data_IF_210836293386
#
_entry.id   IF_210836293386
#
_cell.length_a   1.000
_cell.length_b   1.000
_cell.length_c   1.000
_cell.angle_alpha   90.00
_cell.angle_beta   90.00
_cell.angle_gamma   90.00
#
_symmetry.space_group_name_H-M   'P 1'
#
loop_
_entity.id
_entity.type
_entity.pdbx_description
1 polymer ?
#
# COMPACT_ATOMS: atom_id res chain seq x y z
N UNK A 1 36.17 15.96 -19.86
CA UNK A 1 35.06 16.06 -20.37
C UNK A 1 35.20 14.56 -21.39
N UNK A 2 34.50 13.69 -21.43
CA UNK A 2 33.83 13.02 -22.03
C UNK A 2 32.71 12.96 -23.91
N UNK A 3 32.28 14.21 -22.90
CA UNK A 3 30.97 14.19 -23.86
C UNK A 3 31.35 14.80 -25.32
N UNK A 4 30.53 13.95 -26.68
CA UNK A 4 31.61 13.96 -27.86
C UNK A 4 30.16 13.81 -28.31
N UNK A 5 29.38 14.47 -28.33
CA UNK A 5 28.15 14.38 -29.27
C UNK A 5 27.59 15.25 -29.91
N UNK A 6 27.83 15.68 -31.67
CA UNK A 6 27.91 17.15 -31.68
C UNK A 6 26.69 18.10 -31.84
N UNK A 7 25.08 17.77 -31.84
CA UNK A 7 24.17 17.97 -32.00
C UNK A 7 23.73 18.46 -30.78
N UNK A 8 23.53 17.98 -29.76
CA UNK A 8 23.93 18.62 -28.30
C UNK A 8 24.88 18.30 -27.16
N UNK A 9 24.46 19.37 -26.34
CA UNK A 9 25.61 19.30 -25.35
C UNK A 9 24.80 18.53 -23.96
N UNK A 10 25.80 18.11 -22.74
CA UNK A 10 25.29 17.23 -22.19
C UNK A 10 24.02 18.31 -21.12
N UNK A 11 24.26 19.58 -20.86
CA UNK A 11 23.99 20.43 -20.04
C UNK A 11 22.45 20.33 -20.80
N UNK A 12 22.46 20.37 -21.82
CA UNK A 12 21.11 20.59 -22.76
C UNK A 12 20.17 19.15 -22.85
N UNK A 13 20.49 18.56 -23.04
CA UNK A 13 20.36 17.04 -22.92
C UNK A 13 19.60 16.62 -21.54
N UNK A 14 19.81 17.12 -20.56
CA UNK A 14 19.64 16.77 -19.06
C UNK A 14 18.51 17.90 -18.65
N UNK A 15 18.57 19.10 -19.47
CA UNK A 15 17.38 19.71 -19.16
C UNK A 15 16.32 19.21 -20.03
N UNK A 16 16.20 18.70 -21.09
CA UNK A 16 15.14 17.82 -21.79
C UNK A 16 15.05 16.90 -21.01
N UNK A 17 15.93 15.88 -20.44
CA UNK A 17 15.42 14.48 -19.84
C UNK A 17 14.75 15.29 -18.63
N UNK A 18 14.75 16.40 -17.74
CA UNK A 18 14.30 16.69 -16.55
C UNK A 18 12.71 16.97 -16.76
N UNK A 19 12.69 17.75 -17.65
CA UNK A 19 11.12 18.07 -18.75
C UNK A 19 10.28 17.07 -18.97
N UNK A 20 11.58 15.58 -19.71
CA UNK A 20 10.91 14.25 -19.79
C UNK A 20 10.11 13.75 -18.43
N UNK A 21 10.84 13.79 -17.49
CA UNK A 21 10.38 13.25 -15.60
C UNK A 21 9.08 13.94 -15.66
N UNK A 22 9.03 14.95 -16.14
CA UNK A 22 7.90 15.82 -14.94
C UNK A 22 6.38 15.29 -16.12
N UNK A 23 7.04 15.24 -17.26
CA UNK A 23 5.99 14.48 -18.36
C UNK A 23 5.21 12.95 -17.87
N UNK A 24 6.82 12.05 -16.99
CA UNK A 24 6.31 10.85 -16.98
C UNK A 24 5.47 10.84 -15.33
N UNK A 25 5.63 12.11 -14.56
CA UNK A 25 5.03 11.72 -13.50
C UNK A 25 3.64 12.16 -13.77
N UNK A 26 2.85 13.61 -14.98
CA UNK A 26 2.15 13.17 -14.97
C UNK A 26 1.46 12.79 -15.91
N UNK A 27 2.16 11.12 -16.55
CA UNK A 27 1.44 10.32 -17.33
C UNK A 27 1.02 9.24 -16.12
N UNK A 28 1.47 8.78 -15.08
CA UNK A 28 1.09 8.34 -14.03
C UNK A 28 -0.43 8.61 -13.54
N UNK A 29 -0.83 9.66 -13.90
CA UNK A 29 -2.49 9.37 -14.14
C UNK A 29 -3.21 10.74 -13.13
N UNK A 30 -2.18 11.26 -12.28
CA UNK A 30 -2.75 12.46 -11.39
C UNK A 30 -1.57 13.67 -11.47
N UNK A 31 -2.12 15.03 -11.47
CA UNK A 31 -1.54 16.23 -11.78
C UNK A 31 -1.41 16.68 -9.59
N UNK A 32 -0.20 17.54 -9.69
CA UNK A 32 0.07 17.47 -8.01
C UNK A 32 -1.15 18.20 -7.29
N UNK A 33 -2.05 18.82 -7.96
CA UNK A 33 -3.63 18.78 -6.81
C UNK A 33 -4.24 17.47 -7.00
N UNK A 34 -3.56 16.62 -7.02
CA UNK A 34 -5.04 15.35 -7.11
C UNK A 34 -5.38 15.43 -7.96
N UNK A 35 -5.89 16.43 -8.70
CA UNK A 35 -7.02 15.52 -10.14
C UNK A 35 -5.74 14.85 -11.13
N UNK A 36 -7.11 14.13 -11.62
CA UNK A 36 -6.66 13.11 -12.94
C UNK A 36 -6.05 14.51 -14.14
N UNK A 37 -4.68 13.52 -14.51
CA UNK A 37 -4.31 14.23 -15.70
C UNK A 37 -5.04 14.20 -16.91
N UNK A 38 -5.29 15.26 -17.57
CA UNK A 38 -5.69 15.08 -19.22
C UNK A 38 -5.08 14.97 -19.51
N UNK A 39 -4.97 13.91 -21.01
CA UNK A 39 -4.53 13.30 -21.89
C UNK A 39 -5.35 13.09 -23.02
N UNK A 40 -5.02 14.29 -23.86
CA UNK A 40 -5.64 13.63 -25.03
C UNK A 40 -4.84 13.40 -26.31
N UNK A 41 -5.20 12.76 -27.48
CA UNK A 41 -4.64 12.03 -28.39
C UNK A 41 -3.18 13.30 -28.82
N UNK A 42 -3.26 14.37 -29.07
CA UNK A 42 -2.46 15.34 -29.55
C UNK A 42 -1.36 15.47 -27.97
N UNK A 43 -1.29 15.42 -27.48
CA UNK A 43 -0.44 15.68 -26.34
C UNK A 43 0.41 14.24 -25.76
N UNK A 44 -0.60 12.86 -26.14
CA UNK A 44 0.27 11.70 -26.22
C UNK A 44 1.23 11.71 -27.60
N UNK A 45 0.64 11.69 -28.29
CA UNK A 45 1.56 12.13 -29.40
C UNK A 45 2.59 12.78 -29.34
N UNK A 46 2.55 14.10 -28.82
CA UNK A 46 3.95 15.00 -28.01
C UNK A 46 4.62 14.09 -27.21
N UNK A 47 4.05 13.06 -26.58
CA UNK A 47 5.10 12.52 -25.32
C UNK A 47 5.76 11.60 -26.15
N UNK A 48 4.66 10.70 -26.99
CA UNK A 48 5.40 9.60 -27.71
C UNK A 48 6.75 9.98 -28.64
N UNK A 49 6.27 11.45 -29.03
CA UNK A 49 7.54 11.79 -29.92
C UNK A 49 8.64 12.36 -29.13
N UNK A 50 8.48 12.80 -28.42
CA UNK A 50 9.87 13.38 -27.16
C UNK A 50 10.47 11.73 -26.46
N UNK A 51 9.59 10.77 -26.56
CA UNK A 51 9.91 9.24 -26.46
C UNK A 51 11.16 8.70 -27.72
N UNK A 52 11.07 9.04 -28.89
CA UNK A 52 11.00 8.45 -30.62
C UNK A 52 12.09 9.70 -30.04
N UNK A 53 12.66 10.73 -30.15
CA UNK A 53 13.87 11.52 -30.06
C UNK A 53 15.00 11.03 -29.45
N UNK A 54 14.25 11.05 -27.80
CA UNK A 54 15.30 9.86 -26.97
C UNK A 54 16.03 8.80 -27.93
N UNK A 55 15.25 7.83 -28.24
CA UNK A 55 15.89 6.85 -28.80
C UNK A 55 16.83 6.96 -30.27
N UNK A 56 15.94 8.18 -31.24
CA UNK A 56 17.05 8.31 -32.14
C UNK A 56 18.61 8.80 -31.77
N UNK A 57 18.28 10.16 -30.56
CA UNK A 57 20.05 10.06 -30.01
C UNK A 57 20.42 9.20 -29.50
N UNK A 58 19.95 8.15 -28.61
CA UNK A 58 20.59 7.24 -27.61
C UNK A 58 21.40 5.86 -29.13
N UNK A 59 20.24 5.87 -30.05
CA UNK A 59 20.75 4.77 -30.93
C UNK A 59 22.14 5.61 -31.93
N UNK A 60 22.09 6.92 -32.11
CA UNK A 60 23.13 7.44 -32.27
C UNK A 60 24.72 7.71 -31.71
N UNK A 61 24.60 7.51 -30.54
CA UNK A 61 25.59 7.55 -29.47
C UNK A 61 26.11 6.26 -29.41
N UNK A 62 25.01 5.05 -29.33
CA UNK A 62 25.76 3.59 -29.07
C UNK A 62 26.00 2.97 -30.73
N UNK A 63 25.78 4.16 -31.93
CA UNK A 63 26.27 3.33 -33.13
C UNK A 63 27.90 4.15 -33.82
N UNK A 64 28.35 4.81 -32.71
CA UNK A 64 29.95 5.54 -32.78
C UNK A 64 30.62 4.80 -31.55
N UNK A 65 31.70 4.24 -31.81
CA UNK A 65 32.50 3.73 -30.66
C UNK A 65 33.14 5.04 -30.28
N UNK A 66 33.35 6.27 -30.92
CA UNK A 66 33.73 7.59 -30.42
C UNK A 66 32.80 8.13 -28.92
N UNK A 67 31.65 7.83 -29.76
CA UNK A 67 30.72 8.41 -28.37
C UNK A 67 30.38 7.38 -26.93
N UNK A 68 31.01 6.74 -26.98
CA UNK A 68 31.00 5.68 -25.88
C UNK A 68 31.28 6.36 -24.65
N UNK A 69 32.09 7.32 -24.26
CA UNK A 69 32.12 7.95 -23.28
C UNK A 69 31.54 8.90 -22.65
N UNK A 70 30.67 9.63 -23.91
CA UNK A 70 29.12 10.10 -23.50
C UNK A 70 28.05 9.43 -23.48
N UNK A 71 28.08 8.20 -23.58
CA UNK A 71 26.94 7.34 -22.81
C UNK A 71 27.44 7.26 -21.24
N UNK A 72 28.33 7.02 -21.36
CA UNK A 72 29.21 7.05 -19.50
C UNK A 72 28.94 7.88 -19.37
N UNK A 73 28.77 8.94 -19.77
CA UNK A 73 28.76 10.52 -18.70
C UNK A 73 27.48 10.69 -18.71
N UNK A 74 26.53 10.43 -19.50
CA UNK A 74 25.05 10.74 -19.17
C UNK A 74 24.56 9.49 -17.90
N UNK A 75 25.00 8.74 -18.40
CA UNK A 75 24.57 7.39 -17.16
C UNK A 75 24.74 8.01 -15.75
N UNK A 76 26.61 8.84 -15.22
CA UNK A 76 26.54 9.36 -14.30
C UNK A 76 25.88 10.10 -13.73
N UNK A 77 25.76 11.13 -15.07
CA UNK A 77 24.36 12.40 -14.99
C UNK A 77 23.45 11.75 -14.36
N UNK A 78 22.56 11.01 -14.85
CA UNK A 78 21.39 10.81 -14.66
C UNK A 78 21.35 9.76 -13.21
N UNK A 79 22.16 8.79 -12.79
CA UNK A 79 23.00 8.48 -11.64
C UNK A 79 22.96 9.47 -10.46
N UNK A 80 23.79 10.64 -11.00
CA UNK A 80 23.69 11.86 -9.82
C UNK A 80 22.35 12.76 -9.54
N UNK A 81 21.34 12.87 -10.39
CA UNK A 81 20.34 13.17 -10.48
C UNK A 81 18.92 12.66 -10.14
N UNK A 82 19.14 10.77 -10.47
CA UNK A 82 18.01 9.99 -9.67
C UNK A 82 18.54 9.59 -7.89
N UNK A 83 19.19 9.77 -7.64
CA UNK A 83 20.18 9.88 -6.10
C UNK A 83 19.47 10.76 -5.47
N UNK A 84 19.00 12.01 -5.93
CA UNK A 84 18.49 13.36 -5.30
C UNK A 84 17.40 12.69 -4.34
N UNK A 85 17.00 12.98 -3.59
CA UNK A 85 16.23 12.51 -2.43
C UNK A 85 14.77 12.85 -2.68
N UNK A 86 14.59 13.63 -3.44
CA UNK A 86 13.17 14.61 -4.24
C UNK A 86 12.80 13.72 -5.54
N UNK A 87 13.64 13.17 -5.69
CA UNK A 87 13.85 12.35 -7.16
C UNK A 87 12.59 11.17 -7.18
N UNK A 88 11.00 11.54 -8.16
CA UNK A 88 10.36 10.47 -8.05
C UNK A 88 10.89 9.23 -8.29
N UNK A 89 10.54 7.98 -6.50
CA UNK A 89 10.75 6.98 -6.70
C UNK A 89 10.38 6.02 -7.97
N UNK A 90 9.50 6.04 -8.99
CA UNK A 90 8.79 5.41 -9.38
C UNK A 90 9.34 5.32 -10.84
N UNK A 91 10.61 6.65 -10.80
CA UNK A 91 11.52 7.13 -11.95
C UNK A 91 13.16 6.53 -11.48
N UNK A 92 13.20 5.51 -10.15
CA UNK A 92 14.69 5.89 -9.49
C UNK A 92 15.72 5.42 -10.92
N UNK A 93 15.20 4.18 -11.44
CA UNK A 93 15.85 3.35 -12.54
C UNK A 93 16.30 4.42 -14.04
N UNK A 94 15.78 5.66 -14.23
CA UNK A 94 15.94 6.10 -15.26
C UNK A 94 17.32 6.23 -15.57
N UNK A 95 18.08 5.48 -16.99
CA UNK A 95 18.94 5.41 -17.27
C UNK A 95 19.18 5.87 -19.07
N UNK A 96 20.55 5.59 -19.44
CA UNK A 96 20.76 5.57 -20.71
C UNK A 96 20.03 4.23 -21.36
N UNK A 97 19.86 3.19 -20.64
CA UNK A 97 18.97 1.97 -21.14
C UNK A 97 17.76 2.08 -20.98
N UNK A 98 16.98 3.21 -20.17
CA UNK A 98 15.73 3.09 -20.46
C UNK A 98 15.35 4.07 -21.08
N UNK A 99 16.00 5.20 -21.58
CA UNK A 99 16.41 5.95 -22.57
C UNK A 99 16.18 5.90 -24.27
N UNK A 100 16.96 4.06 -24.35
CA UNK A 100 16.91 3.91 -25.45
C UNK A 100 15.63 2.75 -25.70
N UNK A 101 14.71 2.89 -24.43
CA UNK A 101 13.21 2.62 -25.17
C UNK A 101 12.30 3.31 -24.60
N UNK A 102 12.83 4.14 -25.12
CA UNK A 102 11.88 6.05 -24.38
C UNK A 102 10.28 5.19 -24.87
N UNK A 103 9.85 5.20 -25.57
CA UNK A 103 8.65 4.98 -26.27
C UNK A 103 7.75 3.82 -25.54
N UNK A 104 8.72 2.82 -25.68
CA UNK A 104 8.32 1.94 -24.67
C UNK A 104 7.81 2.24 -22.73
N UNK A 105 8.75 2.89 -22.42
CA UNK A 105 8.63 3.53 -21.20
C UNK A 105 7.79 4.76 -21.16
N UNK A 106 7.40 4.99 -21.95
CA UNK A 106 6.02 6.29 -22.15
C UNK A 106 5.12 5.44 -22.27
N UNK A 107 4.97 4.40 -22.97
CA UNK A 107 3.70 3.72 -23.20
C UNK A 107 3.09 2.76 -21.80
N UNK A 108 4.35 2.22 -21.14
CA UNK A 108 4.04 2.02 -19.83
C UNK A 108 3.60 2.72 -18.72
N UNK A 109 3.99 3.86 -18.68
CA UNK A 109 3.17 4.60 -17.81
C UNK A 109 2.03 5.20 -18.05
N UNK A 110 1.51 5.72 -19.54
CA UNK A 110 0.15 6.13 -19.60
C UNK A 110 -0.58 4.78 -19.57
N UNK A 111 -0.44 3.38 -20.06
CA UNK A 111 -1.36 2.11 -20.16
C UNK A 111 -1.32 1.83 -18.49
N UNK A 112 -0.09 1.88 -17.93
CA UNK A 112 -0.61 1.48 -16.06
C UNK A 112 -0.86 2.81 -15.22
N UNK A 113 -1.08 3.73 -15.85
CA UNK A 113 -1.84 4.88 -15.16
C UNK A 113 -3.24 4.13 -14.16
N UNK A 114 -3.70 4.53 -13.27
CA UNK A 114 -4.67 3.94 -12.46
C UNK A 114 -5.56 5.27 -11.75
N UNK A 115 -6.88 4.95 -12.27
CA UNK A 115 -7.45 4.33 -13.81
C UNK A 115 -7.13 4.28 -15.20
N UNK A 116 -7.36 3.35 -15.63
CA UNK A 116 -7.11 3.60 -16.81
C UNK A 116 -8.42 3.77 -17.24
N UNK A 117 -8.45 4.80 -17.92
CA UNK A 117 -10.11 5.26 -18.68
C UNK A 117 -10.45 4.86 -20.01
N UNK A 118 -11.52 4.60 -20.60
CA UNK A 118 -11.84 4.76 -21.83
C UNK A 118 -11.82 5.53 -22.70
N UNK A 119 -11.61 6.88 -22.30
CA UNK A 119 -10.89 7.98 -22.79
C UNK A 119 -9.90 8.20 -23.11
N UNK A 120 -8.96 8.16 -21.98
CA UNK A 120 -7.28 8.06 -21.96
C UNK A 120 -7.11 6.61 -22.78
N UNK A 121 -7.43 5.84 -23.15
CA UNK A 121 -6.88 4.22 -23.33
C UNK A 121 -7.81 4.96 -25.36
N UNK A 122 -8.93 5.51 -25.13
CA UNK A 122 -8.87 5.71 -26.72
C UNK A 122 -7.84 6.68 -27.40
N UNK A 123 -7.75 7.89 -26.38
CA UNK A 123 -6.54 8.95 -27.10
C UNK A 123 -5.10 8.25 -27.20
N UNK A 124 -4.90 7.23 -26.31
CA UNK A 124 -3.69 6.56 -26.71
C UNK A 124 -3.59 5.84 -27.66
N UNK A 125 -4.68 4.89 -27.83
CA UNK A 125 -4.95 4.07 -29.35
C UNK A 125 -4.90 5.35 -30.65
N UNK A 126 -5.45 5.92 -30.69
CA UNK A 126 -5.36 6.79 -31.58
C UNK A 126 -4.39 7.48 -32.06
N UNK A 127 -3.56 8.14 -30.57
CA UNK A 127 -2.07 8.33 -31.48
C UNK A 127 -0.88 7.97 -31.52
N UNK A 128 -1.28 6.45 -30.91
CA UNK A 128 -0.19 5.69 -31.31
C UNK A 128 -0.54 4.88 -33.33
N UNK A 129 -1.84 4.97 -33.15
CA UNK A 129 -2.54 4.66 -34.78
C UNK A 129 -1.84 5.62 -35.97
N UNK A 130 -2.21 7.18 -35.81
CA UNK A 130 -1.93 7.90 -35.95
C UNK A 130 -0.23 8.48 -36.83
N UNK A 131 0.42 8.27 -35.29
CA UNK A 131 1.64 7.93 -35.36
C UNK A 131 2.15 6.96 -36.70
N UNK A 132 1.89 5.97 -36.28
CA UNK A 132 2.74 5.19 -37.25
C UNK A 132 2.19 5.78 -38.65
N UNK A 133 0.79 5.95 -38.88
CA UNK A 133 0.34 5.64 -40.36
C UNK A 133 1.01 6.91 -40.76
N UNK A 134 1.41 8.23 -40.07
CA UNK A 134 2.26 9.42 -40.80
C UNK A 134 3.64 8.79 -41.07
N UNK A 135 4.09 7.83 -40.46
CA UNK A 135 5.43 7.35 -40.41
C UNK A 135 5.43 6.08 -41.93
N UNK A 136 4.32 5.54 -42.23
CA UNK A 136 4.16 5.34 -43.10
C UNK A 136 3.75 5.75 -44.47
N UNK A 137 2.83 6.74 -44.39
CA UNK A 137 2.57 7.83 -45.35
C UNK A 137 4.13 8.46 -46.01
N UNK A 138 5.46 8.94 -45.20
CA UNK A 138 6.23 9.38 -45.72
C UNK A 138 7.02 8.40 -46.84
N UNK A 139 6.68 6.80 -46.36
CA UNK A 139 7.65 5.67 -46.99
C UNK A 139 6.77 5.08 -47.93
N UNK A 140 5.50 4.96 -48.00
CA UNK A 140 4.59 4.26 -48.98
C UNK A 140 3.28 4.49 -49.54
N UNK A 141 2.84 4.56 -50.81
CA UNK A 141 1.53 5.32 -50.96
C UNK A 141 0.44 4.60 -50.93
N UNK A 142 0.29 3.41 -49.73
CA UNK A 142 -0.95 3.18 -49.80
C UNK A 142 -0.68 2.18 -48.25
N UNK A 143 -0.50 3.59 -46.91
CA UNK A 143 0.06 3.03 -45.60
C UNK A 143 -1.01 2.63 -45.31
N UNK A 144 -2.39 2.63 -45.58
CA UNK A 144 -3.18 1.78 -44.66
C UNK A 144 -3.48 0.39 -44.76
N UNK A 145 -3.14 -0.23 -46.10
CA UNK A 145 -2.80 -1.56 -46.51
C UNK A 145 -1.73 -1.86 -45.52
N UNK A 146 -0.51 -1.24 -46.26
CA UNK A 146 0.63 -1.98 -45.43
C UNK A 146 0.50 -1.77 -43.93
N UNK A 147 -0.01 -1.02 -43.37
CA UNK A 147 0.05 -0.84 -41.86
C UNK A 147 -1.39 -2.27 -41.42
N UNK A 148 -2.52 -2.35 -41.76
CA UNK A 148 -3.52 -3.63 -42.06
C UNK A 148 -2.60 -4.80 -42.20
N UNK A 149 -1.27 -5.02 -43.28
CA UNK A 149 -0.62 -6.11 -43.56
C UNK A 149 0.50 -6.66 -42.43
N UNK A 150 0.91 -5.72 -41.67
CA UNK A 150 1.39 -5.50 -40.21
C UNK A 150 1.14 -6.42 -39.01
N UNK A 151 -0.04 -5.45 -38.58
CA UNK A 151 -1.26 -6.39 -37.69
C UNK A 151 -1.45 -7.65 -38.09
N UNK A 152 -1.61 -8.63 -39.12
CA UNK A 152 -2.16 -9.65 -39.53
C UNK A 152 -1.36 -10.48 -38.82
N UNK A 153 -0.05 -10.59 -38.82
CA UNK A 153 1.09 -11.37 -38.07
C UNK A 153 1.20 -11.73 -37.06
N UNK A 154 0.74 -10.28 -36.34
CA UNK A 154 0.78 -10.52 -34.76
C UNK A 154 -0.39 -11.14 -33.98
N UNK A 155 -1.42 -11.03 -35.11
CA UNK A 155 -2.86 -12.33 -34.21
C UNK A 155 -2.04 -13.74 -33.82
N UNK A 156 -1.68 -14.41 -34.49
CA UNK A 156 -0.76 -15.54 -35.02
C UNK A 156 -0.25 -16.55 -33.80
N UNK A 157 0.72 -15.06 -32.76
CA UNK A 157 1.86 -15.28 -31.96
C UNK A 157 0.92 -15.20 -30.55
N UNK A 158 -0.10 -14.12 -30.81
CA UNK A 158 -0.91 -14.05 -28.94
C UNK A 158 -1.85 -15.08 -29.27
N UNK A 159 -1.97 -15.58 -30.01
CA UNK A 159 -3.23 -16.78 -29.90
C UNK A 159 -2.43 -18.14 -29.13
N UNK A 160 -0.72 -18.26 -28.99
CA UNK A 160 -0.52 -19.53 -28.35
C UNK A 160 -0.32 -18.76 -26.81
N UNK A 161 -0.50 -17.86 -26.05
CA UNK A 161 -0.70 -17.49 -24.88
C UNK A 161 -2.04 -17.61 -23.98
N UNK A 162 -2.79 -17.59 -24.75
CA UNK A 162 -4.43 -17.66 -24.44
C UNK A 162 -4.71 -18.78 -24.20
N UNK A 163 -3.76 -20.14 -24.25
CA UNK A 163 -4.51 -21.87 -24.52
C UNK A 163 -4.16 -21.84 -23.08
N UNK A 164 -2.84 -21.45 -22.25
CA UNK A 164 -2.82 -22.23 -21.01
C UNK A 164 -3.62 -22.10 -19.92
N UNK A 165 -5.02 -22.19 -20.01
CA UNK A 165 -6.21 -22.76 -18.76
C UNK A 165 -5.89 -23.99 -18.57
N UNK A 166 -5.15 -24.38 -17.64
CA UNK A 166 -5.51 -25.19 -16.42
C UNK A 166 -4.73 -24.40 -15.29
N UNK A 167 -5.21 -25.08 -14.07
CA UNK A 167 -5.04 -24.87 -12.70
C UNK A 167 -3.44 -25.76 -12.48
N UNK A 168 -2.42 -25.34 -11.67
CA UNK A 168 -2.34 -25.27 -10.39
C UNK A 168 -0.74 -24.92 -9.53
N UNK A 169 -1.17 -24.40 -8.16
CA UNK A 169 -0.36 -23.41 -7.29
C UNK A 169 0.68 -24.04 -7.57
N UNK A 170 2.23 -23.45 -7.96
CA UNK A 170 3.01 -23.65 -7.62
C UNK A 170 4.18 -22.01 -7.37
N UNK A 171 4.25 -21.98 -6.35
CA UNK A 171 4.81 -20.65 -5.99
C UNK A 171 6.42 -20.45 -6.17
N UNK A 172 6.77 -20.37 -7.69
CA UNK A 172 8.06 -20.56 -8.06
C UNK A 172 8.09 -19.35 -9.52
N UNK A 173 7.71 -18.36 -9.81
CA UNK A 173 7.32 -18.01 -11.40
C UNK A 173 8.18 -17.22 -11.44
N UNK A 174 9.77 -17.67 -12.44
CA UNK A 174 10.68 -16.47 -13.03
C UNK A 174 9.14 -15.95 -14.04
N UNK A 175 9.86 -14.55 -13.84
CA UNK A 175 8.54 -13.51 -14.57
C UNK A 175 9.66 -14.58 -16.12
N UNK A 176 8.51 -14.48 -17.35
CA UNK A 176 9.22 -15.21 -18.72
C UNK A 176 9.40 -13.39 -19.21
N UNK A 177 10.55 -13.47 -19.15
CA UNK A 177 11.01 -12.10 -20.00
C UNK A 177 10.89 -12.88 -21.21
N UNK A 178 9.51 -12.09 -22.04
CA UNK A 178 9.75 -12.31 -23.06
C UNK A 178 10.64 -11.61 -24.07
N UNK A 179 11.64 -11.72 -23.94
CA UNK A 179 12.79 -11.68 -25.11
C UNK A 179 12.26 -12.29 -26.21
N UNK A 180 11.60 -11.57 -27.15
CA UNK A 180 11.51 -12.47 -28.39
C UNK A 180 13.18 -12.59 -29.16
N UNK A 181 13.20 -13.80 -29.58
CA UNK A 181 14.75 -14.43 -30.45
C UNK A 181 14.47 -13.14 -31.64
N UNK A 182 15.44 -12.17 -31.16
CA UNK A 182 15.21 -10.91 -32.35
C UNK A 182 16.66 -12.37 -33.39
N UNK A 183 16.16 -12.32 -34.19
CA UNK A 183 16.70 -12.47 -35.48
C UNK A 183 17.29 -11.29 -36.11
N UNK A 184 18.47 -10.90 -35.59
CA UNK A 184 19.09 -10.46 -36.77
C UNK A 184 18.31 -8.91 -38.02
N UNK A 185 18.24 -7.77 -37.28
CA UNK A 185 17.95 -6.29 -37.82
C UNK A 185 17.38 -5.65 -36.79
N UNK A 186 17.68 -4.61 -36.54
CA UNK A 186 17.42 -3.90 -35.05
C UNK A 186 16.14 -2.95 -36.45
N UNK A 187 15.07 -3.66 -36.21
CA UNK A 187 13.71 -2.94 -36.62
C UNK A 187 13.13 -2.61 -35.42
N UNK A 188 12.97 -1.00 -35.54
CA UNK A 188 11.91 -0.16 -34.93
C UNK A 188 10.67 -0.95 -34.57
N UNK A 189 10.68 -1.17 -33.21
CA UNK A 189 8.98 -1.71 -32.65
C UNK A 189 8.07 -1.03 -32.89
N UNK A 190 7.28 -1.38 -33.45
CA UNK A 190 5.84 -1.01 -33.61
C UNK A 190 5.60 0.04 -32.39
N UNK A 191 4.56 1.14 -32.08
CA UNK A 191 3.59 1.46 -31.02
C UNK A 191 2.85 0.48 -31.24
N UNK A 192 2.09 -0.04 -31.57
CA UNK A 192 0.75 -0.61 -31.83
C UNK A 192 1.10 -2.11 -31.33
N UNK A 193 2.68 -2.83 -31.31
CA UNK A 193 2.98 -3.92 -30.85
C UNK A 193 3.12 -3.58 -29.29
N UNK A 194 4.05 -2.65 -28.95
CA UNK A 194 4.15 -2.12 -27.55
C UNK A 194 3.01 -2.20 -27.14
N UNK A 195 2.18 -1.66 -27.14
CA UNK A 195 0.55 -1.18 -26.97
C UNK A 195 -0.20 -2.39 -26.57
N UNK A 196 0.08 -3.54 -27.31
CA UNK A 196 -0.76 -4.79 -27.18
C UNK A 196 0.04 -5.50 -26.13
N UNK A 197 1.57 -5.53 -26.47
CA UNK A 197 2.52 -5.53 -25.21
C UNK A 197 1.91 -5.09 -23.93
N UNK A 198 2.29 -3.84 -23.08
CA UNK A 198 1.63 -3.74 -22.24
C UNK A 198 0.39 -3.40 -21.55
N UNK A 199 -1.09 -3.47 -22.47
CA UNK A 199 -2.09 -3.78 -22.31
C UNK A 199 -2.69 -5.07 -21.87
N UNK A 200 -1.55 -6.47 -22.24
CA UNK A 200 -1.51 -8.12 -21.74
C UNK A 200 -0.88 -7.74 -19.96
N UNK A 201 0.09 -7.03 -20.24
CA UNK A 201 0.97 -6.84 -18.97
C UNK A 201 0.18 -6.13 -17.37
N UNK A 202 -0.52 -5.81 -18.08
CA UNK A 202 -2.01 -4.87 -17.17
C UNK A 202 -2.68 -5.83 -16.86
N UNK A 203 -3.15 -6.46 -17.75
CA UNK A 203 -4.92 -7.01 -17.86
C UNK A 203 -4.47 -8.55 -16.86
N UNK A 204 -2.82 -8.77 -16.78
CA UNK A 204 -2.55 -9.98 -16.08
C UNK A 204 -2.45 -9.76 -14.81
N UNK A 205 -1.43 -8.37 -14.39
CA UNK A 205 -1.95 -7.61 -12.88
C UNK A 205 -2.94 -7.07 -12.34
N UNK A 206 -3.83 -7.16 -13.41
CA UNK A 206 -5.25 -7.37 -12.87
C UNK A 206 -6.06 -8.10 -12.62
N UNK A 207 -5.61 -9.30 -13.28
CA UNK A 207 -6.28 -10.49 -13.23
C UNK A 207 -5.54 -11.18 -11.86
N UNK A 208 -4.48 -10.70 -11.77
CA UNK A 208 -4.02 -11.31 -10.51
C UNK A 208 -4.71 -10.60 -9.01
N UNK A 209 -4.50 -9.26 -9.17
CA UNK A 209 -5.03 -8.32 -7.91
C UNK A 209 -6.53 -8.73 -8.14
N UNK A 210 -7.91 -8.85 -8.72
CA UNK A 210 -8.87 -9.38 -8.92
C UNK A 210 -9.08 -10.98 -8.26
N UNK A 211 -8.21 -11.96 -8.47
CA UNK A 211 -7.86 -13.25 -7.79
C UNK A 211 -7.91 -13.24 -6.34
N UNK A 212 -6.46 -12.23 -6.16
CA UNK A 212 -6.15 -12.24 -4.33
C UNK A 212 -7.52 -11.24 -3.74
N UNK A 213 -8.38 -10.59 -4.50
CA UNK A 213 -9.22 -9.92 -3.97
C UNK A 213 -10.61 -10.92 -3.64
N UNK A 214 -11.11 -11.37 -4.66
CA UNK A 214 -11.65 -12.47 -4.34
C UNK A 214 -11.43 -13.80 -3.32
N UNK A 215 -10.29 -14.22 -3.19
CA UNK A 215 -9.98 -14.62 -2.33
C UNK A 215 -9.98 -14.05 -0.86
N UNK A 216 -9.86 -12.75 -0.47
CA UNK A 216 -9.47 -12.27 0.31
C UNK A 216 -11.17 -11.97 0.92
N UNK A 217 -11.95 -11.43 -0.37
CA UNK A 217 -13.52 -11.78 0.26
C UNK A 217 -14.00 -12.67 0.56
N UNK A 218 -13.72 -13.91 0.07
CA UNK A 218 -13.81 -15.53 1.06
C UNK A 218 -13.83 -15.45 2.54
N UNK A 219 -12.03 -14.86 2.67
CA UNK A 219 -11.78 -15.25 3.82
C UNK A 219 -12.46 -14.37 4.87
N UNK A 220 -12.58 -13.15 4.03
CA UNK A 220 -13.35 -12.22 5.30
C UNK A 220 -14.95 -12.55 5.11
N UNK A 221 -15.68 -12.85 4.39
CA UNK A 221 -17.24 -13.45 4.77
C UNK A 221 -17.05 -14.66 5.42
N UNK A 222 -16.34 -15.59 5.49
CA UNK A 222 -15.72 -16.61 6.32
C UNK A 222 -15.86 -15.96 8.14
N UNK A 223 -14.88 -15.20 8.14
CA UNK A 223 -14.93 -14.44 9.32
C UNK A 223 -15.48 -13.68 10.03
N UNK A 224 -17.07 -13.62 8.80
CA UNK A 224 -18.17 -12.61 9.51
C UNK A 224 -18.92 -13.24 9.59
N UNK A 225 -18.94 -14.64 8.80
CA UNK A 225 -20.34 -15.66 9.19
C UNK A 225 -19.40 -15.99 10.61
N UNK A 226 -18.87 -16.17 11.07
CA UNK A 226 -18.29 -16.57 12.88
C UNK A 226 -18.75 -15.93 13.51
N UNK A 227 -19.16 -14.44 13.46
CA UNK A 227 -19.63 -13.68 14.14
C UNK A 227 -21.26 -14.24 14.21
N UNK A 228 -22.09 -14.57 12.76
CA UNK A 228 -23.19 -14.55 12.88
C UNK A 228 -23.95 -15.78 13.65
N UNK A 229 -23.18 -16.83 13.72
CA UNK A 229 -23.36 -17.43 14.28
C UNK A 229 -23.78 -18.26 15.47
N UNK A 230 -22.79 -17.09 16.32
CA UNK A 230 -23.09 -16.74 17.51
C UNK A 230 -24.49 -16.39 18.12
N UNK A 231 -25.42 -16.08 17.06
CA UNK A 231 -26.83 -15.36 17.81
C UNK A 231 -27.82 -16.85 17.19
N UNK A 232 -27.43 -17.40 16.56
CA UNK A 232 -28.79 -18.41 15.75
C UNK A 232 -28.96 -19.83 17.16
N UNK A 233 -27.20 -19.78 17.37
CA UNK A 233 -26.98 -21.72 18.34
C UNK A 233 -27.11 -21.62 19.02
N UNK A 234 -27.88 -20.85 19.93
CA UNK A 234 -27.90 -20.48 21.65
C UNK A 234 -28.23 -21.94 22.30
N UNK A 235 -28.76 -22.74 21.73
CA UNK A 235 -29.17 -24.27 22.51
C UNK A 235 -28.55 -25.45 22.58
N UNK A 236 -27.49 -25.38 21.97
CA UNK A 236 -27.02 -26.91 21.25
C UNK A 236 -25.01 -26.90 21.99
N UNK A 237 -24.40 -25.53 22.09
CA UNK A 237 -23.12 -25.90 22.66
C UNK A 237 -22.87 -25.62 23.81
N UNK A 238 -24.05 -24.35 24.21
CA UNK A 238 -23.99 -24.17 25.33
C UNK A 238 -23.82 -24.97 26.45
N UNK A 239 -24.96 -25.99 26.61
CA UNK A 239 -25.17 -26.77 27.59
C UNK A 239 -23.69 -28.37 27.72
N UNK A 240 -23.26 -28.12 26.88
CA UNK A 240 -21.52 -28.97 27.25
C UNK A 240 -20.45 -27.68 27.43
N UNK A 241 -20.31 -26.91 27.19
CA UNK A 241 -18.68 -25.99 28.29
C UNK A 241 -19.59 -25.59 29.31
N UNK A 242 -20.64 -25.16 30.19
CA UNK A 242 -21.28 -24.97 31.07
C UNK A 242 -21.59 -25.91 31.90
N UNK A 243 -21.47 -27.16 31.89
CA UNK A 243 -21.70 -28.56 32.88
C UNK A 243 -19.90 -28.66 33.40
N UNK A 244 -18.59 -28.21 32.94
CA UNK A 244 -17.44 -27.98 33.36
C UNK A 244 -16.72 -27.72 34.37
N UNK A 245 -17.57 -26.12 34.44
CA UNK A 245 -17.18 -25.20 35.46
C UNK A 245 -17.99 -24.39 36.37
N UNK A 246 -19.08 -25.63 36.59
CA UNK A 246 -20.20 -25.13 37.55
C UNK A 246 -19.72 -25.98 39.31
N UNK A 247 -18.79 -26.15 39.44
CA UNK A 247 -18.02 -26.65 40.67
C UNK A 247 -17.26 -26.02 41.59
N UNK A 248 -17.26 -24.46 41.02
CA UNK A 248 -16.17 -23.39 41.91
C UNK A 248 -17.44 -21.98 41.91
N UNK A 249 -18.85 -21.86 41.89
CA UNK A 249 -19.68 -20.90 42.26
C UNK A 249 -19.76 -20.84 43.88
N UNK A 250 -18.89 -20.51 44.39
CA UNK A 250 -18.67 -19.72 45.50
C UNK A 250 -17.85 -18.94 45.80
N UNK A 251 -17.68 -17.74 45.81
CA UNK A 251 -16.30 -16.82 46.47
C UNK A 251 -16.25 -15.47 44.90
N UNK A 252 -17.00 -14.19 45.86
CA UNK A 252 -15.96 -13.09 44.56
C UNK A 252 -16.90 -13.02 43.41
N UNK A 253 -17.67 -11.44 42.97
CA UNK A 253 -17.84 -11.18 41.74
C UNK A 253 -16.55 -10.52 41.03
N UNK A 254 -15.78 -11.16 40.21
CA UNK A 254 -15.56 -11.00 38.81
C UNK A 254 -15.77 -11.98 37.81
N UNK A 255 -16.55 -11.52 36.73
CA UNK A 255 -17.34 -12.22 35.94
C UNK A 255 -16.38 -12.43 34.85
N UNK A 256 -15.65 -13.63 34.32
CA UNK A 256 -15.24 -13.72 33.19
C UNK A 256 -15.79 -13.63 31.82
N UNK A 257 -14.52 -13.41 30.80
CA UNK A 257 -15.38 -13.07 29.59
C UNK A 257 -15.44 -14.61 28.82
N UNK A 258 -16.49 -14.63 28.36
CA UNK A 258 -17.25 -15.98 27.81
C UNK A 258 -16.28 -16.05 26.54
N UNK A 259 -16.82 -17.37 25.62
CA UNK A 259 -16.10 -17.60 24.53
C UNK A 259 -16.47 -16.69 23.34
N UNK A 260 -17.49 -16.52 23.36
CA UNK A 260 -18.59 -16.14 22.56
C UNK A 260 -18.00 -14.41 22.03
N UNK A 261 -18.11 -13.73 23.32
CA UNK A 261 -17.57 -11.82 22.80
C UNK A 261 -16.47 -12.12 23.07
N UNK A 262 -15.17 -13.04 23.10
CA UNK A 262 -14.28 -13.39 22.79
C UNK A 262 -14.27 -13.48 21.99
N UNK A 263 -14.73 -14.26 20.71
CA UNK A 263 -14.60 -15.04 19.58
C UNK A 263 -15.14 -13.75 18.66
N UNK A 264 -16.07 -13.04 18.64
CA UNK A 264 -16.71 -11.91 18.38
C UNK A 264 -15.80 -10.69 18.40
N UNK A 265 -14.95 -10.43 19.35
CA UNK A 265 -14.36 -9.29 19.28
C UNK A 265 -12.92 -9.76 18.26
N UNK A 266 -12.35 -10.91 18.84
CA UNK A 266 -11.19 -11.73 17.21
C UNK A 266 -11.76 -11.60 16.19
N UNK A 267 -12.96 -11.93 16.09
CA UNK A 267 -13.62 -12.03 14.37
C UNK A 267 -13.93 -10.58 13.87
N UNK A 268 -14.09 -9.27 14.83
CA UNK A 268 -14.07 -8.33 14.21
C UNK A 268 -13.06 -7.23 14.05
N UNK A 269 -11.97 -7.50 14.39
CA UNK A 269 -10.69 -7.73 14.53
C UNK A 269 -10.21 -7.90 13.15
N UNK A 270 -10.02 -8.99 13.22
CA UNK A 270 -9.66 -9.94 11.73
C UNK A 270 -10.15 -9.17 10.57
N UNK A 271 -11.49 -9.44 10.86
CA UNK A 271 -12.40 -8.68 9.43
C UNK A 271 -12.26 -7.12 9.07
N UNK A 272 -11.67 -6.34 10.37
CA UNK A 272 -11.39 -5.05 9.72
C UNK A 272 -9.50 -5.15 9.42
N UNK A 273 -8.84 -6.30 9.81
CA UNK A 273 -7.34 -6.57 9.07
C UNK A 273 -7.68 -6.53 7.69
N UNK A 274 -8.76 -8.01 7.63
CA UNK A 274 -8.73 -7.99 6.23
C UNK A 274 -9.60 -7.75 5.54
N UNK A 275 -10.47 -6.53 5.59
CA UNK A 275 -10.84 -5.75 4.46
C UNK A 275 -9.94 -5.38 3.45
N UNK A 276 -10.83 -5.37 2.17
CA UNK A 276 -10.10 -4.64 1.04
C UNK A 276 -9.84 -3.53 1.31
N UNK A 277 -10.26 -2.35 1.79
CA UNK A 277 -10.39 -1.20 2.04
C UNK A 277 -8.91 -1.16 3.40
N UNK A 278 -8.86 -1.79 4.40
CA UNK A 278 -7.71 -1.56 5.07
C UNK A 278 -6.13 -2.04 4.91
N UNK A 279 -6.06 -3.25 3.49
CA UNK A 279 -5.36 -3.82 2.99
C UNK A 279 -4.84 -2.45 1.68
N UNK A 280 -5.65 -1.43 1.34
CA UNK A 280 -5.42 -1.07 0.70
C UNK A 280 -4.76 0.48 1.11
N UNK A 281 -5.33 0.45 1.78
CA UNK A 281 -4.51 1.87 3.11
C UNK A 281 -3.22 1.47 3.63
N UNK A 282 -3.16 -0.21 4.10
CA UNK A 282 -1.62 -0.36 4.74
C UNK A 282 -0.62 -0.30 3.35
N UNK A 283 -1.27 -0.70 2.03
CA UNK A 283 -0.15 -0.21 1.19
C UNK A 283 0.41 1.06 0.84
N UNK A 284 -0.72 1.74 0.69
CA UNK A 284 -0.87 3.23 0.85
C UNK A 284 -0.27 4.05 1.52
N UNK A 285 0.02 3.73 2.65
CA UNK A 285 0.88 4.11 4.04
C UNK A 285 1.64 3.97 3.99
N UNK A 286 2.55 2.12 3.52
CA UNK A 286 3.87 1.57 3.13
C UNK A 286 4.28 2.69 2.13
N UNK A 287 3.82 3.19 1.08
CA UNK A 287 4.43 4.04 0.20
C UNK A 287 4.70 5.40 0.62
N UNK A 288 3.75 6.00 1.45
CA UNK A 288 3.99 7.31 2.01
C UNK A 288 5.32 7.25 2.70
N UNK A 289 5.21 6.61 3.59
CA UNK A 289 6.23 6.24 4.72
C UNK A 289 7.32 6.02 4.13
N UNK A 290 7.39 5.12 3.05
CA UNK A 290 8.85 5.14 2.38
C UNK A 290 9.58 6.12 2.05
N UNK A 291 8.86 7.53 1.66
CA UNK A 291 9.40 8.65 1.66
C UNK A 291 10.08 9.41 2.89
N UNK A 292 11.38 10.28 2.68
CA UNK A 292 11.69 10.83 3.58
C UNK A 292 11.21 11.59 4.78
N UNK A 293 11.50 11.65 6.05
CA UNK A 293 10.41 12.75 6.77
C UNK A 293 9.51 13.72 5.88
N UNK A 294 10.31 14.82 5.68
CA UNK A 294 10.13 15.50 5.39
C UNK A 294 9.06 15.85 3.74
N UNK A 295 9.02 14.52 3.35
CA UNK A 295 8.07 14.57 2.23
C UNK A 295 6.79 14.04 2.67
N UNK A 296 6.56 13.00 3.37
CA UNK A 296 5.22 12.80 3.98
C UNK A 296 5.09 13.53 4.65
N UNK A 297 5.12 14.27 5.83
CA UNK A 297 4.91 15.08 6.13
C UNK A 297 4.48 16.53 5.33
N UNK A 298 4.67 16.74 4.45
CA UNK A 298 4.03 17.62 3.32
C UNK A 298 2.81 16.92 2.79
N UNK A 299 2.79 15.95 2.77
CA UNK A 299 1.28 15.36 2.26
C UNK A 299 0.40 15.40 3.26
N UNK A 300 0.18 14.97 4.27
CA UNK A 300 -0.56 15.04 5.56
C UNK A 300 -0.90 16.28 5.98
N UNK A 301 0.31 17.16 5.58
CA UNK A 301 -0.03 19.18 5.77
C UNK A 301 -1.37 19.28 4.82
N UNK A 302 -1.18 18.51 3.46
CA UNK A 302 -1.65 19.21 2.23
C UNK A 302 -3.22 18.10 2.37
N UNK A 303 -3.38 17.69 2.44
CA UNK A 303 -4.90 16.69 3.13
C UNK A 303 -5.49 17.32 4.07
N UNK A 304 -4.72 17.88 5.21
CA UNK A 304 -5.34 18.88 6.22
C UNK A 304 -5.60 19.77 5.69
N UNK A 305 -5.16 20.28 4.50
CA UNK A 305 -5.92 21.99 3.91
C UNK A 305 -6.85 21.83 3.45
N UNK A 306 -7.54 20.89 2.84
CA UNK A 306 -8.98 20.53 2.00
C UNK A 306 -9.66 20.25 3.05
N UNK A 307 -10.03 21.19 4.14
CA UNK A 307 -10.28 21.06 5.70
C UNK A 307 -11.94 21.00 5.95
N UNK A 308 -12.93 21.10 4.25
CA UNK A 308 -14.51 21.21 4.44
C UNK A 308 -15.00 19.61 5.31
N UNK A 309 -14.54 19.22 5.81
CA UNK A 309 -15.32 17.71 6.45
C UNK A 309 -14.33 17.31 8.11
N UNK A 310 -15.18 17.34 9.22
CA UNK A 310 -14.81 16.72 9.87
C UNK A 310 -14.64 15.13 9.81
N UNK A 311 -14.96 14.64 8.70
CA UNK A 311 -15.17 12.89 8.48
C UNK A 311 -13.19 13.06 7.69
N UNK A 312 -13.08 14.54 7.72
CA UNK A 312 -11.79 13.80 6.87
C UNK A 312 -10.03 13.63 8.07
N UNK A 313 -10.66 14.06 9.02
CA UNK A 313 -9.27 14.00 10.16
C UNK A 313 -9.10 12.02 10.50
N UNK A 314 -10.22 11.75 10.57
CA UNK A 314 -10.20 10.33 11.33
C UNK A 314 -9.87 9.50 10.07
N UNK A 315 -9.74 9.50 8.86
CA UNK A 315 -9.28 8.43 7.95
C UNK A 315 -8.17 9.11 8.07
N UNK A 316 -7.24 10.34 8.09
CA UNK A 316 -5.66 10.40 8.30
C UNK A 316 -5.50 10.21 9.44
N UNK A 317 -5.62 10.42 10.73
CA UNK A 317 -5.62 9.70 11.82
C UNK A 317 -5.56 7.72 11.27
N UNK A 318 -6.45 6.96 11.10
CA UNK A 318 -6.39 5.97 10.41
C UNK A 318 -5.19 5.76 9.38
N UNK A 319 -4.57 6.02 8.51
CA UNK A 319 -3.77 5.93 7.87
C UNK A 319 -2.28 6.36 8.60
N UNK A 320 -2.04 7.19 9.14
CA UNK A 320 -0.70 7.23 10.03
C UNK A 320 -0.83 6.47 11.12
N UNK A 321 -1.98 5.69 12.21
CA UNK A 321 -1.99 4.58 12.70
C UNK A 321 -1.32 3.21 11.90
N UNK A 322 -2.13 2.71 10.70
CA UNK A 322 -1.79 2.07 9.66
C UNK A 322 -0.28 1.86 9.49
N UNK A 323 0.07 3.36 8.63
CA UNK A 323 2.23 3.43 9.09
C UNK A 323 2.71 2.82 10.19
N UNK A 324 2.78 2.85 11.15
CA UNK A 324 3.07 1.94 12.40
C UNK A 324 3.05 0.54 12.38
N UNK A 325 2.27 0.45 11.68
CA UNK A 325 2.12 -1.31 11.72
C UNK A 325 2.42 -1.80 10.23
N UNK A 326 2.93 -1.31 9.68
CA UNK A 326 3.03 -1.46 8.02
C UNK A 326 4.04 -2.77 8.57
N UNK A 327 5.45 -2.59 8.82
CA UNK A 327 6.16 -3.38 9.26
C UNK A 327 5.68 -4.87 9.84
N UNK A 328 5.20 -4.88 10.29
CA UNK A 328 4.58 -5.86 11.36
C UNK A 328 3.03 -6.31 10.86
N UNK A 329 2.80 -5.91 9.77
CA UNK A 329 1.59 -6.32 9.33
C UNK A 329 0.78 -7.42 9.10
N UNK A 330 1.83 -8.60 8.80
CA UNK A 330 1.69 -9.82 8.35
C UNK A 330 1.69 -10.54 9.82
N UNK A 331 2.93 -10.43 10.45
CA UNK A 331 2.75 -11.08 12.01
C UNK A 331 2.07 -10.39 12.70
N UNK A 332 1.07 -9.67 12.80
CA UNK A 332 -0.14 -9.13 13.53
C UNK A 332 -1.17 -10.18 13.07
N UNK A 333 -1.26 -10.07 11.80
CA UNK A 333 -2.19 -11.04 11.76
C UNK A 333 -2.15 -12.77 12.09
N UNK A 334 -0.87 -12.93 11.81
CA UNK A 334 -0.59 -14.54 12.46
C UNK A 334 -0.49 -14.64 14.11
N UNK A 335 -0.35 -13.70 14.39
CA UNK A 335 -0.95 -13.58 16.39
C UNK A 335 -1.95 -13.74 16.53
N UNK A 336 -2.94 -12.78 15.82
CA UNK A 336 -4.12 -12.74 15.81
C UNK A 336 -5.13 -14.08 15.68
N UNK A 337 -4.92 -14.50 14.56
CA UNK A 337 -5.10 -16.15 14.53
C UNK A 337 -4.54 -16.77 15.11
N UNK A 338 -3.29 -17.38 15.65
CA UNK A 338 -2.68 -18.02 16.51
C UNK A 338 -3.48 -17.77 17.61
N UNK A 339 -4.17 -16.61 18.51
CA UNK A 339 -3.89 -16.21 19.87
C UNK A 339 -5.40 -17.24 20.50
N UNK A 340 -5.19 -18.07 21.27
CA UNK A 340 -6.35 -19.12 22.16
C UNK A 340 -6.95 -18.39 23.21
N UNK A 341 -8.53 -19.36 23.50
CA UNK A 341 -9.62 -18.37 24.26
C UNK A 341 -8.25 -18.72 25.54
N UNK A 342 -8.74 -17.30 26.57
CA UNK A 342 -8.21 -16.82 27.78
C UNK A 342 -8.80 -16.62 29.14
N UNK A 343 -9.76 -17.49 29.84
CA UNK A 343 -11.39 -17.00 30.45
C UNK A 343 -11.05 -15.76 31.62
N UNK A 344 -9.45 -15.25 30.90
CA UNK A 344 -9.48 -13.60 32.22
C UNK A 344 -10.46 -12.65 32.17
N UNK A 345 -10.85 -12.78 33.40
CA UNK A 345 -11.96 -11.40 33.42
C UNK A 345 -10.78 -9.61 32.68
N UNK A 346 -11.67 -9.00 32.06
CA UNK A 346 -11.43 -7.55 31.87
C UNK A 346 -10.53 -6.60 32.48
N UNK A 347 -11.08 -6.72 34.20
CA UNK A 347 -10.12 -6.10 35.16
C UNK A 347 -9.05 -6.89 35.53
N UNK A 348 -8.66 -7.97 35.42
CA UNK A 348 -7.69 -8.53 35.65
C UNK A 348 -6.54 -8.35 34.39
N UNK A 349 -7.18 -8.00 33.57
CA UNK A 349 -6.45 -7.60 32.03
C UNK A 349 -6.28 -6.40 31.98
N UNK A 350 -7.01 -5.50 32.77
CA UNK A 350 -6.58 -3.69 32.89
C UNK A 350 -5.36 -3.78 33.71
N UNK A 351 -5.76 -4.44 35.13
CA UNK A 351 -4.74 -4.78 35.75
C UNK A 351 -2.91 -4.72 35.45
N UNK A 352 -3.49 -5.86 35.01
CA UNK A 352 -1.91 -6.22 34.26
C UNK A 352 -1.31 -5.25 33.22
N UNK A 353 -2.45 -4.58 32.64
CA UNK A 353 -1.85 -3.47 31.25
C UNK A 353 -1.37 -2.05 32.83
N UNK A 354 -1.73 -1.65 33.48
CA UNK A 354 -0.97 -1.18 34.24
C UNK A 354 -0.17 -1.52 34.88
N UNK A 355 0.52 -2.72 35.20
CA UNK A 355 1.47 -2.63 35.59
C UNK A 355 2.66 -2.13 34.48
N UNK A 356 2.22 -2.35 33.37
CA UNK A 356 3.52 -1.96 32.03
C UNK A 356 3.33 -0.55 32.46
N UNK A 357 2.58 0.48 32.76
CA UNK A 357 3.33 1.94 33.05
C UNK A 357 4.16 1.91 34.37
N UNK A 358 3.81 1.15 35.32
CA UNK A 358 4.54 1.24 36.76
C UNK A 358 5.89 0.48 36.54
N UNK A 359 6.37 0.42 35.33
CA UNK A 359 7.86 -0.41 35.49
C UNK A 359 8.01 -1.45 36.07
N UNK A 360 6.87 -2.42 36.76
CA UNK A 360 7.07 -3.67 37.22
C UNK A 360 7.25 -4.91 36.51
N UNK A 361 7.06 -5.08 34.81
CA UNK A 361 7.63 -6.08 34.66
C UNK A 361 9.57 -6.18 33.92
N UNK A 362 9.64 -7.24 34.29
CA UNK A 362 10.68 -7.84 33.97
C UNK A 362 11.34 -7.60 32.44
N UNK A 363 10.35 -7.06 31.22
CA UNK A 363 11.07 -7.36 30.44
C UNK A 363 11.27 -5.48 29.51
N UNK A 364 11.02 -4.73 30.42
CA UNK A 364 11.01 -3.50 29.35
C UNK A 364 12.63 -3.08 29.66
N UNK A 365 13.84 -3.90 29.94
CA UNK A 365 14.95 -3.52 30.43
C UNK A 365 15.94 -4.27 28.81
N UNK A 366 15.00 -4.94 28.21
CA UNK A 366 16.07 -5.36 26.82
C UNK A 366 15.07 -4.84 25.40
N UNK A 367 15.78 -3.94 24.70
CA UNK A 367 16.53 -3.35 23.52
C UNK A 367 15.62 -2.18 23.39
N UNK A 368 16.06 -1.56 24.17
CA UNK A 368 16.04 0.34 23.46
C UNK A 368 17.14 0.34 22.27
N UNK A 369 17.29 -0.02 22.25
CA UNK A 369 18.45 -0.29 20.98
C UNK A 369 17.79 -0.77 19.67
N UNK A 370 16.68 -0.72 18.99
CA UNK A 370 15.97 -0.86 17.80
C UNK A 370 15.01 0.06 17.71
N UNK A 371 14.90 1.34 18.12
CA UNK A 371 14.20 2.23 18.31
C UNK A 371 13.67 2.65 16.88
N UNK A 372 12.79 1.71 15.65
CA UNK A 372 12.79 2.41 14.50
C UNK A 372 12.07 3.71 14.41
N UNK A 373 13.70 4.80 14.18
CA UNK A 373 13.45 5.65 14.22
C UNK A 373 12.75 6.45 13.45
N UNK A 374 12.12 5.75 12.56
CA UNK A 374 10.48 5.65 11.55
C UNK A 374 9.43 6.25 12.07
N UNK A 375 9.09 4.92 13.19
CA UNK A 375 7.49 4.74 13.98
C UNK A 375 7.98 6.03 14.77
N UNK A 376 9.14 5.92 15.70
CA UNK A 376 9.57 6.51 16.49
C UNK A 376 8.58 8.49 15.72
N UNK A 377 9.38 9.15 14.46
CA UNK A 377 8.97 10.03 13.78
C UNK A 377 7.20 10.22 13.87
N UNK A 378 6.99 9.26 13.38
CA UNK A 378 4.90 9.26 12.92
C UNK A 378 4.60 9.26 14.17
N UNK A 379 4.77 8.33 15.18
CA UNK A 379 4.19 8.84 16.37
C UNK A 379 4.44 9.72 17.02
N UNK A 380 5.08 11.01 16.97
CA UNK A 380 5.77 12.45 16.76
C UNK A 380 4.70 12.93 16.53
N UNK A 381 4.40 13.14 15.04
CA UNK A 381 3.65 13.59 14.09
C UNK A 381 1.86 13.63 14.37
N UNK A 382 1.77 12.27 14.95
CA UNK A 382 0.46 11.68 15.42
C UNK A 382 0.30 12.25 16.36
N UNK A 383 1.16 12.82 17.67
CA UNK A 383 0.69 13.61 19.02
C UNK A 383 0.71 14.61 18.41
N UNK A 384 1.42 15.71 17.70
CA UNK A 384 0.84 16.87 17.73
C UNK A 384 0.02 16.88 17.04
N UNK A 385 -0.53 16.17 15.91
CA UNK A 385 -2.22 15.91 14.97
C UNK A 385 -2.90 16.11 16.04
N UNK A 386 -2.83 14.86 16.97
CA UNK A 386 -4.13 14.87 18.27
C UNK A 386 -4.58 16.53 18.75
N UNK A 387 -3.07 16.69 19.30
CA UNK A 387 -3.30 18.12 20.06
C UNK A 387 -4.43 18.23 21.21
N UNK A 388 -4.30 16.78 22.05
CA UNK A 388 -4.86 16.42 23.51
C UNK A 388 -6.32 16.28 22.83
N UNK A 389 -6.61 16.23 21.76
CA UNK A 389 -7.88 15.36 21.09
C UNK A 389 -8.33 13.99 21.01
N UNK A 390 -8.02 13.23 22.00
CA UNK A 390 -7.31 11.79 22.54
C UNK A 390 -8.49 10.81 21.92
N UNK A 391 -10.17 11.84 21.97
CA UNK A 391 -11.37 11.09 21.79
C UNK A 391 -11.35 11.25 20.27
N UNK A 392 -10.21 11.44 19.34
CA UNK A 392 -10.63 10.92 18.20
C UNK A 392 -9.96 9.45 17.50
N UNK A 393 -8.91 8.72 18.63
CA UNK A 393 -9.10 7.37 18.86
C UNK A 393 -10.05 6.63 19.14
N UNK A 394 -11.25 6.76 19.16
CA UNK A 394 -12.55 6.51 20.44
C UNK A 394 -13.15 6.22 18.35
N UNK A 395 -13.23 7.21 17.87
CA UNK A 395 -13.56 6.82 16.05
C UNK A 395 -13.02 5.49 15.65
N UNK A 396 -11.71 4.92 16.08
CA UNK A 396 -10.86 4.41 15.06
C UNK A 396 -11.21 2.59 15.95
N UNK A 397 -10.85 1.66 14.93
CA UNK A 397 -10.99 0.67 15.69
C UNK A 397 -10.26 0.19 16.66
N UNK A 398 -11.20 -0.30 17.97
CA UNK A 398 -9.70 -0.78 19.07
C UNK A 398 -8.50 -1.24 18.62
N UNK A 399 -8.64 -2.39 17.74
CA UNK A 399 -7.12 -2.99 17.56
C UNK A 399 -6.28 -2.28 17.02
N UNK A 400 -6.65 -1.22 15.89
CA UNK A 400 -5.90 -0.67 14.93
C UNK A 400 -4.89 0.55 16.28
N UNK A 401 -5.87 1.31 17.09
CA UNK A 401 -5.36 1.93 18.01
C UNK A 401 -4.01 1.03 19.07
N UNK A 402 -4.19 -0.13 19.55
CA UNK A 402 -3.67 -1.04 20.00
C UNK A 402 -2.43 -1.53 19.84
N UNK A 403 -2.44 -2.07 18.47
CA UNK A 403 -0.84 -2.27 17.85
C UNK A 403 -0.21 -1.26 17.41
N UNK A 404 -1.01 -0.19 17.09
CA UNK A 404 0.18 1.28 16.39
C UNK A 404 0.63 1.89 17.28
N UNK A 405 -0.19 1.85 18.80
CA UNK A 405 0.82 2.97 19.86
C UNK A 405 1.57 1.94 20.86
N UNK A 406 3.07 1.60 20.41
CA UNK A 406 3.60 0.84 21.87
C UNK A 406 3.67 1.52 22.85
N UNK A 407 4.45 0.49 23.76
CA UNK A 407 3.95 0.93 25.32
C UNK A 407 5.30 1.95 26.03
N UNK A 408 6.11 2.20 25.00
CA UNK A 408 7.48 3.10 25.34
C UNK A 408 6.76 4.47 24.85
N UNK A 409 5.83 4.63 23.82
CA UNK A 409 5.26 6.29 23.45
C UNK A 409 4.71 6.63 24.88
N UNK A 410 4.62 8.03 24.80
CA UNK A 410 4.11 9.09 25.37
C UNK A 410 2.59 9.00 25.10
N UNK A 411 2.44 8.59 23.88
CA UNK A 411 0.98 8.22 23.48
C UNK A 411 -0.01 7.14 24.07
N UNK A 412 0.84 6.68 24.40
CA UNK A 412 0.31 5.05 24.91
C UNK A 412 0.08 5.50 26.46
N UNK A 413 0.46 6.51 27.23
CA UNK A 413 0.18 6.79 28.39
C UNK A 413 -0.90 7.68 28.46
N UNK A 414 -0.64 8.48 27.55
CA UNK A 414 -2.11 9.76 27.35
C UNK A 414 -3.43 8.42 27.11
N UNK A 415 -3.18 7.99 26.29
CA UNK A 415 -4.33 6.77 25.84
C UNK A 415 -4.80 5.73 26.94
N UNK A 416 -3.83 5.09 27.94
CA UNK A 416 -4.32 4.35 28.45
C UNK A 416 -4.76 5.22 29.93
N UNK A 417 -4.52 6.55 30.14
CA UNK A 417 -4.89 7.38 31.08
C UNK A 417 -6.71 7.61 30.56
N UNK A 418 -6.49 7.92 29.06
CA UNK A 418 -8.18 8.14 28.72
C UNK A 418 -8.93 7.29 28.85
N UNK A 419 -8.22 5.68 28.57
CA UNK A 419 -9.39 4.47 29.32
C UNK A 419 -9.32 4.08 31.09
N UNK A 420 -8.53 4.85 31.56
CA UNK A 420 -8.97 4.48 33.34
C UNK A 420 -10.03 5.54 33.55
N UNK A 421 -9.78 7.05 32.58
CA UNK A 421 -11.22 7.77 32.96
C UNK A 421 -12.58 7.43 32.39
N UNK A 422 -12.64 6.64 31.55
CA UNK A 422 -13.84 6.06 30.86
C UNK A 422 -14.23 4.69 32.26
N UNK A 423 -13.14 3.99 32.51
CA UNK A 423 -13.45 3.05 33.12
C UNK A 423 -13.54 3.15 34.45
N UNK A 424 -13.09 4.25 35.28
CA UNK A 424 -13.59 4.80 36.71
C UNK A 424 -14.31 5.43 36.37
N UNK A 425 -15.27 5.52 35.44
CA UNK A 425 -16.43 6.60 35.55
C UNK A 425 -16.83 7.80 35.47
N UNK A 426 -15.27 8.98 35.45
CA UNK A 426 -15.00 10.18 35.96
C UNK A 426 -15.62 10.91 34.69
N UNK A 427 -16.52 11.95 35.32
CA UNK A 427 -16.96 12.76 34.09
C UNK A 427 -16.15 13.31 33.19
N UNK A 428 -15.78 12.67 32.11
CA UNK A 428 -15.79 13.25 31.15
C UNK A 428 -16.46 13.74 30.25
N UNK A 429 -16.62 14.92 29.91
CA UNK A 429 -17.42 15.88 28.76
C UNK A 429 -17.98 15.05 27.73
N UNK A 430 -17.57 13.25 27.23
CA UNK A 430 -17.65 12.91 26.07
C UNK A 430 -17.54 10.89 26.57
N UNK A 431 -18.47 10.51 27.35
CA UNK A 431 -19.01 9.31 27.72
C UNK A 431 -18.69 8.15 26.04
N UNK A 432 -17.82 7.16 26.44
CA UNK A 432 -18.20 6.35 25.09
C UNK A 432 -18.80 5.28 25.24
N UNK A 433 -18.96 4.86 26.18
CA UNK A 433 -19.57 3.91 26.76
C UNK A 433 -20.83 3.84 27.75
N UNK A 434 -22.08 3.26 27.34
CA UNK A 434 -23.26 3.25 27.91
C UNK A 434 -23.71 2.32 29.37
N UNK A 435 -22.14 1.77 29.48
CA UNK A 435 -22.25 1.22 30.99
C UNK A 435 -22.10 1.75 32.26
N UNK A 436 -23.52 1.33 32.62
CA UNK A 436 -23.43 2.28 34.45
C UNK A 436 -22.56 2.39 35.59
N UNK A 437 -22.68 3.58 36.19
CA UNK A 437 -21.57 3.88 36.81
C UNK A 437 -20.94 2.82 37.98
N UNK A 438 -21.94 1.93 38.37
CA UNK A 438 -21.87 1.32 39.82
C UNK A 438 -20.57 -0.05 39.56
N UNK A 439 -19.39 0.59 39.24
CA UNK A 439 -18.22 -0.06 38.89
C UNK A 439 -18.68 -2.21 38.70
N UNK A 440 -19.34 -2.54 37.88
CA UNK A 440 -20.00 -3.78 37.58
C UNK A 440 -19.99 -3.66 36.65
N UNK A 441 -19.49 -4.02 35.21
CA UNK A 441 -19.24 -5.08 34.40
C UNK A 441 -19.33 -4.27 32.72
N UNK A 442 -18.17 -3.88 32.67
CA UNK A 442 -17.84 -3.84 30.77
C UNK A 442 -17.51 -4.69 30.42
N UNK A 443 -18.99 -5.89 30.19
CA UNK A 443 -19.24 -6.89 28.99
C UNK A 443 -18.84 -7.28 27.48
N UNK A 444 -19.84 -6.89 27.13
CA UNK A 444 -19.58 -6.40 25.81
C UNK A 444 -19.54 -4.81 25.44
N UNK A 445 -18.74 -4.32 25.60
CA UNK A 445 -18.59 -2.58 25.21
C UNK A 445 -17.51 -2.50 24.53
N UNK A 446 -17.22 -1.23 24.13
CA UNK A 446 -16.12 -0.76 23.08
C UNK A 446 -14.88 -0.97 23.95
N UNK A 447 -15.24 -0.37 25.42
CA UNK A 447 -14.12 0.18 26.34
C UNK A 447 -13.47 -1.67 26.49
N UNK A 448 -14.24 -2.93 26.98
CA UNK A 448 -13.66 -3.61 27.29
C UNK A 448 -12.85 -4.95 26.04
N UNK A 449 -13.39 -4.26 24.47
CA UNK A 449 -12.66 -4.36 23.75
C UNK A 449 -11.56 -3.98 23.53
N UNK A 450 -11.64 -2.44 23.79
CA UNK A 450 -10.27 -1.81 24.01
C UNK A 450 -9.27 -2.49 24.67
N UNK A 451 -9.32 -2.34 25.98
CA UNK A 451 -9.16 -3.40 26.99
C UNK A 451 -8.60 -4.49 26.39
N UNK A 452 -9.25 -5.68 26.47
CA UNK A 452 -9.09 -6.66 25.39
C UNK A 452 -7.44 -7.01 24.27
N UNK A 453 -7.91 -5.74 23.83
CA UNK A 453 -7.20 -5.51 22.41
C UNK A 453 -5.65 -5.06 23.12
N UNK A 454 -5.67 -4.01 24.17
CA UNK A 454 -4.67 -3.80 24.83
C UNK A 454 -4.05 -5.05 25.48
N UNK A 455 -3.97 -5.45 26.01
CA UNK A 455 -3.48 -6.96 26.66
C UNK A 455 -3.08 -7.69 25.96
N UNK A 456 -3.92 -8.30 24.99
CA UNK A 456 -3.12 -9.56 23.64
C UNK A 456 -2.08 -8.66 23.02
N UNK A 457 -2.23 -7.92 22.50
CA UNK A 457 -0.84 -7.54 21.79
C UNK A 457 0.28 -6.90 23.12
N UNK A 458 0.12 -5.98 24.17
CA UNK A 458 1.34 -5.96 24.58
C UNK A 458 1.85 -6.76 25.91
N UNK A 459 0.79 -7.43 26.59
CA UNK A 459 0.83 -8.30 27.03
C UNK A 459 1.12 -9.43 26.83
N UNK A 460 0.18 -10.39 26.07
CA UNK A 460 0.41 -11.69 25.62
C UNK A 460 1.40 -11.93 24.28
N UNK A 461 1.35 -10.63 23.43
CA UNK A 461 1.97 -10.32 22.53
C UNK A 461 3.46 -9.58 23.09
N UNK A 462 3.88 -9.37 23.63
CA UNK A 462 5.14 -8.49 23.66
C UNK A 462 6.25 -8.87 23.20
N UNK A 463 6.84 -10.41 22.61
CA UNK A 463 7.67 -10.89 21.90
C UNK A 463 7.53 -10.10 20.64
N UNK A 464 6.39 -10.63 20.06
CA UNK A 464 5.91 -10.10 18.64
C UNK A 464 6.07 -8.74 18.07
N UNK A 465 5.94 -7.75 19.34
CA UNK A 465 6.04 -6.07 18.90
C UNK A 465 7.53 -6.13 18.93
N UNK A 466 8.28 -6.26 19.46
CA UNK A 466 9.52 -5.83 19.46
C UNK A 466 10.86 -5.92 18.12
N UNK A 467 10.36 -6.86 17.58
CA UNK A 467 10.96 -6.70 16.41
C UNK A 467 11.86 -8.11 16.26
N UNK A 468 11.60 -9.00 16.69
CA UNK A 468 11.65 -10.50 15.73
C UNK A 468 11.45 -10.02 14.38
N UNK A 469 12.60 -10.18 13.24
CA UNK A 469 12.08 -10.41 12.09
C UNK A 469 11.24 -11.41 11.87
N UNK A 470 10.16 -11.66 11.35
CA UNK A 470 9.98 -12.54 10.69
C UNK A 470 10.51 -12.95 9.47
N UNK A 471 11.12 -14.01 9.17
CA UNK A 471 12.32 -14.00 7.94
C UNK A 471 11.53 -14.83 7.00
#
# INVERSE_FOLDING_TARGET
MGWNYPYISLNDMMKLIKGFVDMMVLASGYRSSGLVAHWDSHNISKLLQWGLFFENVLRSLNSSDVCRPSVEELDAALSEMTSHPSFPQGLAHLSSATLDKARGFVSEHLIHALPLRDTHLRAFLTAAIEMELNELSEREHDCLNAYLSKLMPQNNSLNSVSERRSFVMDLDFPLPNITPKINGKCSREYLTELTVQELFKRQSAVLCIRTLETSLDILSNTIRCMESESESDNNGLSTKLLKHDKSSALMGSEQLIDFFTWNHWKSRILSYFLDKRTVQLVSGASMIFSAPKIQWIQVFERLQVSKERIDDLHEVIELILLGCIVSRWSCLIEHLMSIAYDSSSISKQYQELCKLILGRSPSFDLKEGIINSKESCILEYLIGLLGGRLHQLWKLPPALAAVAIPSWSPLFKLYLNEIETQFKGNSSTMRCCNCTQDRKEHKDCELAERTWCLYIFHVSGSHLMNGASCT
#
